data_IF_067354112092
#
_entry.id   IF_067354112092
#
_cell.length_a   1.000
_cell.length_b   1.000
_cell.length_c   1.000
_cell.angle_alpha   90.00
_cell.angle_beta   90.00
_cell.angle_gamma   90.00
#
_symmetry.space_group_name_H-M   'P 1'
#
loop_
_entity.id
_entity.type
_entity.pdbx_description
1 polymer ?
#
# COMPACT_ATOMS: atom_id res chain seq x y z
N UNK A 1 1.22 24.34 -17.14
CA UNK A 1 0.71 23.15 -16.38
C UNK A 1 1.63 22.43 -15.81
N UNK A 2 2.15 22.26 -14.45
CA UNK A 2 2.74 21.38 -14.22
C UNK A 2 2.45 19.94 -14.58
N UNK A 3 4.10 19.04 -14.85
CA UNK A 3 3.71 17.73 -14.89
C UNK A 3 5.20 17.27 -14.67
N UNK A 4 5.12 15.41 -14.74
CA UNK A 4 6.31 15.18 -14.25
C UNK A 4 6.54 14.03 -15.61
N UNK A 5 7.76 13.97 -16.38
CA UNK A 5 8.28 13.20 -17.40
C UNK A 5 8.83 11.61 -16.87
N UNK A 6 8.26 10.71 -17.53
CA UNK A 6 8.94 9.45 -16.79
C UNK A 6 9.44 8.62 -17.84
N UNK A 7 10.49 7.99 -18.21
CA UNK A 7 10.92 7.19 -19.45
C UNK A 7 9.99 5.61 -18.97
N UNK A 8 9.41 5.21 -20.48
CA UNK A 8 8.75 4.07 -20.15
C UNK A 8 9.59 2.79 -20.04
N UNK A 9 9.63 2.09 -19.01
CA UNK A 9 9.89 0.58 -18.60
C UNK A 9 10.06 -0.50 -19.21
N UNK A 10 8.49 -0.76 -19.11
CA UNK A 10 7.43 -1.71 -19.80
C UNK A 10 5.94 -0.60 -20.14
N UNK A 11 6.04 -1.49 -21.91
CA UNK A 11 4.95 -0.92 -22.74
C UNK A 11 3.39 -1.42 -21.86
N UNK A 12 3.42 -2.32 -21.18
CA UNK A 12 2.44 -2.33 -20.48
C UNK A 12 1.75 -1.53 -19.87
N UNK A 13 2.91 -0.76 -19.19
CA UNK A 13 2.43 0.65 -18.10
C UNK A 13 1.49 1.82 -19.24
N UNK A 14 2.05 2.15 -20.06
CA UNK A 14 1.24 3.07 -21.53
C UNK A 14 -0.31 2.17 -21.46
N UNK A 15 0.16 0.87 -22.06
CA UNK A 15 -1.42 0.44 -22.45
C UNK A 15 -2.50 0.06 -21.28
N UNK A 16 -1.88 0.20 -20.25
CA UNK A 16 -2.62 -0.22 -18.65
C UNK A 16 -3.27 1.55 -18.70
N UNK A 17 -2.45 2.48 -18.78
CA UNK A 17 -3.41 3.42 -18.57
C UNK A 17 -4.12 4.15 -19.82
N UNK A 18 -3.81 3.63 -21.34
CA UNK A 18 -5.11 3.96 -21.94
C UNK A 18 -6.23 2.93 -21.96
N UNK A 19 -6.56 2.35 -20.78
CA UNK A 19 -7.24 1.49 -20.44
C UNK A 19 -8.72 2.73 -20.00
N UNK A 20 -10.15 3.17 -20.85
CA UNK A 20 -10.84 3.93 -20.23
C UNK A 20 -11.10 4.25 -18.88
N UNK A 21 -11.68 2.77 -18.04
CA UNK A 21 -11.54 3.00 -16.20
C UNK A 21 -10.62 3.52 -16.07
N UNK A 22 -9.52 3.44 -16.34
CA UNK A 22 -7.93 3.40 -15.37
C UNK A 22 -8.14 5.15 -15.93
N UNK A 23 -8.23 5.59 -17.21
CA UNK A 23 -8.08 7.28 -17.98
C UNK A 23 -8.80 7.84 -16.67
N UNK A 24 -10.06 7.72 -16.79
CA UNK A 24 -11.39 8.64 -16.28
C UNK A 24 -11.20 7.91 -14.68
N UNK A 25 -10.25 7.36 -13.77
CA UNK A 25 -10.58 7.10 -12.78
C UNK A 25 -9.57 8.61 -12.19
N UNK A 26 -10.41 9.46 -10.72
CA UNK A 26 -9.98 10.17 -10.06
C UNK A 26 -8.84 10.30 -9.28
N UNK A 27 -8.99 8.38 -8.92
CA UNK A 27 -7.93 8.14 -8.16
C UNK A 27 -6.96 7.08 -8.33
N UNK A 28 -6.58 7.71 -9.89
CA UNK A 28 -5.16 6.64 -10.23
C UNK A 28 -4.85 8.16 -11.27
N UNK A 29 -3.45 7.87 -11.21
CA UNK A 29 -2.58 9.26 -11.46
C UNK A 29 -2.11 9.71 -13.19
N UNK A 30 -3.58 10.29 -13.43
CA UNK A 30 -3.62 10.63 -14.94
C UNK A 30 -2.34 10.68 -15.86
N UNK A 31 -2.49 10.28 -17.25
CA UNK A 31 -1.11 10.65 -18.12
C UNK A 31 -1.87 11.20 -19.15
N UNK A 32 -0.77 12.63 -19.18
CA UNK A 32 -1.51 13.63 -19.59
C UNK A 32 -1.09 13.42 -20.76
N UNK A 33 0.11 13.03 -21.34
CA UNK A 33 0.73 12.95 -22.88
C UNK A 33 1.94 11.53 -23.07
N UNK A 34 2.02 11.61 -24.05
CA UNK A 34 3.16 10.40 -24.34
C UNK A 34 3.92 10.98 -25.81
N UNK A 35 5.61 11.32 -25.27
CA UNK A 35 6.53 11.88 -26.09
C UNK A 35 7.02 10.38 -26.62
N UNK A 36 6.85 10.51 -28.34
CA UNK A 36 7.37 10.11 -29.13
C UNK A 36 8.99 9.89 -29.29
N UNK A 37 9.76 8.67 -29.73
CA UNK A 37 10.83 9.33 -29.92
C UNK A 37 11.27 9.56 -31.04
N UNK A 38 10.69 9.71 -32.16
CA UNK A 38 10.57 10.31 -33.36
C UNK A 38 10.61 11.48 -33.19
N UNK A 39 9.70 12.30 -32.16
CA UNK A 39 9.73 13.68 -31.87
C UNK A 39 10.79 14.52 -31.84
N UNK A 40 11.54 14.06 -30.45
CA UNK A 40 12.93 14.71 -29.77
C UNK A 40 14.34 13.81 -29.90
N UNK A 41 14.41 12.93 -30.67
CA UNK A 41 15.54 12.28 -30.74
C UNK A 41 15.70 11.10 -29.58
N UNK A 42 15.02 11.30 -28.63
CA UNK A 42 14.88 9.94 -27.54
C UNK A 42 14.52 8.32 -28.12
N UNK A 43 16.08 7.34 -27.43
CA UNK A 43 15.76 6.16 -27.48
C UNK A 43 14.38 5.45 -27.38
N UNK A 44 13.34 5.97 -26.01
CA UNK A 44 12.21 5.10 -26.11
C UNK A 44 11.30 6.06 -25.64
N UNK A 45 9.69 5.88 -25.86
CA UNK A 45 9.01 6.97 -25.51
C UNK A 45 8.48 7.19 -24.11
N UNK A 46 8.24 8.79 -23.66
CA UNK A 46 8.28 8.91 -22.33
C UNK A 46 6.56 9.06 -22.43
N UNK A 47 6.99 9.03 -20.37
CA UNK A 47 4.83 9.02 -20.21
C UNK A 47 5.05 10.60 -19.38
N UNK A 48 4.10 11.16 -19.93
CA UNK A 48 4.08 12.15 -19.32
C UNK A 48 3.00 12.61 -18.59
N UNK A 49 3.03 12.28 -17.26
CA UNK A 49 1.69 12.59 -15.85
C UNK A 49 1.67 13.98 -15.40
N UNK A 50 0.39 13.78 -15.16
CA UNK A 50 -0.36 15.52 -14.35
C UNK A 50 0.92 14.84 -12.65
N UNK A 51 1.05 16.55 -12.71
CA UNK A 51 2.03 16.98 -11.27
C UNK A 51 1.13 16.44 -9.90
N UNK A 52 1.95 15.94 -8.95
CA UNK A 52 1.90 15.59 -7.29
C UNK A 52 2.36 16.18 -6.53
N UNK A 53 2.36 16.58 -5.69
CA UNK A 53 3.24 17.28 -4.67
C UNK A 53 4.69 16.72 -4.18
N UNK A 54 3.91 15.66 -3.12
CA UNK A 54 4.75 14.29 -2.78
C UNK A 54 4.20 12.82 -3.03
N UNK A 55 5.39 12.44 -2.36
CA UNK A 55 4.55 11.07 -2.07
C UNK A 55 4.24 10.88 -0.66
N UNK A 56 3.40 9.77 -0.20
CA UNK A 56 2.74 9.25 1.17
C UNK A 56 4.57 9.09 1.87
N UNK A 57 5.02 8.31 1.40
CA UNK A 57 6.68 7.66 2.33
C UNK A 57 7.36 9.46 2.90
N UNK A 58 7.21 10.19 1.81
CA UNK A 58 8.04 11.64 2.29
C UNK A 58 6.66 12.09 3.08
N UNK A 59 6.01 11.90 3.06
CA UNK A 59 4.56 12.92 3.98
C UNK A 59 4.55 12.65 4.85
N UNK A 60 6.03 12.11 6.24
CA UNK A 60 5.78 11.44 7.30
C UNK A 60 4.96 11.72 8.28
N UNK A 61 4.54 11.04 9.21
CA UNK A 61 3.58 12.30 10.56
C UNK A 61 4.40 11.65 11.41
N UNK A 62 4.98 12.85 11.49
CA UNK A 62 6.34 13.01 12.92
C UNK A 62 5.05 13.98 13.59
N UNK A 63 4.90 13.06 14.98
CA UNK A 63 4.56 13.78 15.78
C UNK A 63 2.46 14.54 15.88
N UNK A 64 2.68 14.53 14.60
CA UNK A 64 1.15 14.71 14.22
C UNK A 64 0.45 15.02 13.02
N UNK A 65 -0.72 14.47 12.22
CA UNK A 65 -0.55 14.48 10.71
C UNK A 65 -1.11 15.67 10.24
N UNK A 66 -0.33 16.19 9.40
CA UNK A 66 -0.79 17.59 8.57
C UNK A 66 -2.49 17.35 8.93
N UNK A 67 -3.20 16.86 8.10
CA UNK A 67 -4.01 16.62 7.91
C UNK A 67 -5.05 15.32 8.86
N UNK A 68 -5.97 15.89 9.87
CA UNK A 68 -6.49 14.45 11.08
C UNK A 68 -6.85 13.60 10.13
N UNK A 69 -7.60 13.94 9.20
CA UNK A 69 -8.54 12.16 8.63
C UNK A 69 -7.48 11.82 7.19
N UNK A 70 -6.12 12.39 7.30
CA UNK A 70 -5.24 11.69 6.24
C UNK A 70 -5.37 10.41 6.10
N UNK A 71 -5.08 9.14 6.99
CA UNK A 71 -5.06 7.57 6.71
C UNK A 71 -6.77 7.68 6.06
N UNK A 72 -7.46 8.25 6.84
CA UNK A 72 -9.03 7.58 5.97
C UNK A 72 -9.38 8.15 4.58
N UNK A 73 -8.55 9.48 4.07
CA UNK A 73 -8.37 9.91 2.98
C UNK A 73 -7.64 9.46 1.82
N UNK A 74 -6.43 8.88 2.46
CA UNK A 74 -5.74 7.98 1.69
C UNK A 74 -6.38 6.55 1.44
N UNK A 75 -7.02 5.74 2.88
CA UNK A 75 -7.25 4.40 2.68
C UNK A 75 -8.49 4.09 0.99
N UNK A 76 -9.15 5.36 1.77
CA UNK A 76 -10.60 5.49 0.87
C UNK A 76 -10.12 5.53 -0.37
N UNK A 77 -9.13 6.49 -1.21
CA UNK A 77 -8.42 7.00 -2.20
C UNK A 77 -7.95 5.58 -2.87
N UNK A 78 -7.07 4.57 -2.20
CA UNK A 78 -6.58 3.58 -2.84
C UNK A 78 -7.54 2.67 -2.96
N UNK A 79 -8.78 2.69 -1.96
CA UNK A 79 -9.55 1.36 -1.97
C UNK A 79 -10.66 1.49 -3.53
N UNK A 80 -10.65 3.10 -4.09
CA UNK A 80 -11.52 3.29 -4.79
C UNK A 80 -11.17 3.46 -6.80
N UNK A 81 -9.29 3.25 -6.37
CA UNK A 81 -8.64 2.90 -7.23
C UNK A 81 -8.75 1.27 -7.38
N UNK A 82 -8.22 0.79 -6.11
CA UNK A 82 -8.11 -0.86 -6.56
C UNK A 82 -9.43 -1.66 -7.14
N UNK A 83 -10.41 -0.47 -6.31
CA UNK A 83 -12.04 -0.93 -7.07
C UNK A 83 -12.30 -1.34 -8.77
N UNK A 84 -11.46 -0.53 -9.06
CA UNK A 84 -11.20 -0.56 -10.93
C UNK A 84 -10.61 -1.06 -11.20
N UNK A 85 -9.07 -1.75 -10.45
CA UNK A 85 -8.54 -3.37 -10.80
C UNK A 85 -9.03 -4.00 -10.55
N UNK A 86 -9.88 -4.65 -9.47
CA UNK A 86 -10.93 -5.33 -9.11
C UNK A 86 -11.70 -5.93 -10.42
N UNK A 87 -13.05 -4.63 -10.79
CA UNK A 87 -13.50 -4.58 -12.22
C UNK A 87 -12.60 -4.87 -13.58
N UNK A 88 -11.65 -5.35 -13.52
CA UNK A 88 -10.64 -5.28 -14.56
C UNK A 88 -10.09 -6.91 -14.98
N UNK A 89 -10.42 -7.26 -13.08
CA UNK A 89 -9.75 -8.40 -13.44
C UNK A 89 -8.29 -8.11 -13.05
N UNK A 90 -7.49 -7.10 -12.71
CA UNK A 90 -6.12 -7.15 -12.56
C UNK A 90 -5.73 -6.61 -11.16
N UNK A 91 -4.50 -7.04 -11.01
CA UNK A 91 -3.61 -6.43 -9.47
C UNK A 91 -2.59 -4.90 -10.14
N UNK A 92 -2.58 -4.53 -9.09
CA UNK A 92 -1.38 -3.34 -9.22
C UNK A 92 -0.16 -4.06 -9.08
N UNK A 93 -0.41 -4.90 -7.70
CA UNK A 93 1.19 -5.32 -6.99
C UNK A 93 2.09 -4.65 -6.42
N UNK A 94 1.96 -3.51 -6.67
CA UNK A 94 3.24 -2.12 -5.94
C UNK A 94 2.91 -1.52 -5.33
N UNK A 95 1.18 -1.79 -4.72
CA UNK A 95 0.79 -0.85 -3.71
C UNK A 95 1.67 -0.64 -2.39
N UNK A 96 2.79 0.97 -2.60
CA UNK A 96 3.56 1.32 -1.42
C UNK A 96 3.35 2.30 -1.01
N UNK A 97 4.49 3.36 0.08
CA UNK A 97 4.00 4.59 0.71
C UNK A 97 4.52 5.64 -0.79
N UNK A 98 5.26 5.10 -1.17
CA UNK A 98 5.98 5.64 -2.49
C UNK A 98 5.53 5.67 -3.51
N UNK A 99 4.45 4.76 -3.83
CA UNK A 99 3.75 5.15 -5.49
C UNK A 99 2.12 5.44 -4.76
N UNK A 100 1.66 6.07 -3.93
CA UNK A 100 0.75 6.80 -3.52
C UNK A 100 1.34 8.40 -3.14
N UNK A 101 0.73 9.01 -4.29
CA UNK A 101 0.99 10.45 -4.66
C UNK A 101 -0.45 11.65 -3.57
N UNK A 102 0.07 12.26 -3.18
CA UNK A 102 -0.37 13.59 -2.58
C UNK A 102 -0.56 14.97 -3.50
N UNK A 103 -1.46 16.00 -3.20
CA UNK A 103 -1.32 17.14 -3.28
C UNK A 103 -2.20 17.43 -2.80
N UNK A 104 -2.13 19.47 -2.22
CA UNK A 104 -3.07 19.69 -1.60
C UNK A 104 -3.19 19.56 -0.19
N UNK A 105 -2.19 19.13 0.58
CA UNK A 105 -2.43 18.65 2.22
C UNK A 105 -2.68 19.67 2.55
N UNK A 106 -2.39 20.58 2.20
CA UNK A 106 -2.92 21.78 3.61
C UNK A 106 -4.66 22.24 3.30
N UNK A 107 -5.14 21.70 2.17
CA UNK A 107 -6.37 22.23 1.88
C UNK A 107 -7.88 20.85 2.68
N UNK A 108 -8.51 20.91 2.96
CA UNK A 108 -10.04 20.49 3.50
C UNK A 108 -9.87 19.11 3.30
N UNK A 109 -9.52 19.02 1.73
CA UNK A 109 -9.70 17.86 0.33
C UNK A 109 -8.42 17.68 -0.23
N UNK A 110 -7.38 16.72 0.65
CA UNK A 110 -6.34 16.29 -0.15
C UNK A 110 -6.06 15.37 -1.65
N UNK A 111 -5.64 15.51 -2.48
CA UNK A 111 -6.17 14.78 -3.04
C UNK A 111 -5.36 13.57 -3.23
N UNK A 112 -5.64 12.08 -3.45
CA UNK A 112 -4.57 11.23 -3.54
C UNK A 112 -5.24 10.56 -4.45
N UNK A 113 -3.54 9.76 -5.24
CA UNK A 113 -3.96 9.57 -6.36
C UNK A 113 -2.93 7.72 -6.10
N UNK A 114 -3.29 6.73 -6.74
CA UNK A 114 -2.41 5.43 -6.71
C UNK A 114 -1.66 5.78 -7.78
N UNK A 115 -0.08 4.97 -8.34
CA UNK A 115 0.65 6.18 -9.24
C UNK A 115 1.56 4.39 -9.48
N UNK A 116 2.04 4.13 -10.30
CA UNK A 116 3.05 3.69 -10.85
C UNK A 116 2.37 1.90 -11.37
N UNK A 117 1.77 1.89 -12.45
CA UNK A 117 1.48 0.59 -12.81
C UNK A 117 2.20 -0.13 -13.92
N UNK A 118 3.35 -0.04 -13.93
CA UNK A 118 4.28 -0.91 -14.34
C UNK A 118 4.34 -2.06 -14.32
N UNK A 119 3.88 -2.16 -13.22
CA UNK A 119 3.99 -4.15 -12.30
C UNK A 119 2.67 -4.50 -12.67
N UNK A 120 1.58 -3.53 -12.89
CA UNK A 120 0.16 -4.25 -13.33
C UNK A 120 0.59 -5.44 -14.32
N UNK A 121 -0.73 -6.40 -13.79
CA UNK A 121 -0.97 -7.49 -14.45
C UNK A 121 -2.58 -8.39 -14.33
N UNK A 122 -2.29 -9.40 -15.13
CA UNK A 122 -4.14 -9.83 -14.86
C UNK A 122 -3.85 -11.15 -13.20
N UNK A 123 -4.76 -10.71 -12.84
CA UNK A 123 -5.26 -11.76 -11.42
C UNK A 123 -4.53 -13.13 -11.71
N UNK A 124 -3.65 -13.56 -10.55
CA UNK A 124 -3.74 -15.20 -10.21
C UNK A 124 -2.61 -15.38 -11.00
N UNK A 125 -1.24 -14.62 -11.79
CA UNK A 125 -0.13 -14.09 -12.24
C UNK A 125 0.45 -14.53 -11.07
N UNK A 126 1.76 -15.69 -10.78
CA UNK A 126 2.49 -16.08 -10.44
C UNK A 126 3.72 -15.35 -10.39
N UNK A 127 3.91 -14.06 -11.87
CA UNK A 127 5.11 -13.67 -12.17
C UNK A 127 6.15 -14.12 -13.25
N UNK A 128 7.04 -13.79 -13.77
CA UNK A 128 8.00 -14.27 -14.49
C UNK A 128 9.11 -15.28 -14.27
N UNK A 129 9.08 -15.56 -15.35
CA UNK A 129 11.25 -16.60 -14.58
C UNK A 129 11.82 -15.71 -13.88
N UNK A 130 11.85 -16.25 -12.70
CA UNK A 130 12.57 -15.62 -11.65
C UNK A 130 12.22 -14.85 -10.68
N UNK A 131 10.88 -14.14 -11.32
CA UNK A 131 10.35 -12.73 -10.90
C UNK A 131 9.20 -13.11 -9.66
N UNK A 132 8.78 -12.54 -8.63
CA UNK A 132 7.47 -13.02 -7.47
C UNK A 132 6.87 -11.17 -7.61
N UNK A 133 5.73 -11.48 -7.72
CA UNK A 133 4.48 -10.49 -8.20
C UNK A 133 4.48 -9.88 -6.17
N UNK A 134 4.32 -8.46 -6.19
CA UNK A 134 4.77 -7.85 -4.82
C UNK A 134 6.13 -7.64 -4.46
N UNK A 135 6.65 -6.42 -4.50
CA UNK A 135 7.83 -6.42 -3.58
C UNK A 135 7.99 -6.81 -1.86
N UNK A 136 9.25 -7.10 -1.77
CA UNK A 136 9.23 -8.33 -0.42
C UNK A 136 8.90 -7.57 0.71
N UNK A 137 9.04 -5.93 0.70
CA UNK A 137 8.28 -5.33 1.48
C UNK A 137 6.18 -5.19 1.89
N UNK A 138 5.61 -5.60 0.95
CA UNK A 138 4.29 -5.27 0.80
C UNK A 138 3.89 -6.97 0.57
N UNK A 139 4.64 -8.25 0.54
CA UNK A 139 4.11 -9.01 -0.28
C UNK A 139 3.56 -9.72 0.89
N UNK A 140 2.25 -10.15 0.21
CA UNK A 140 1.42 -11.17 1.30
C UNK A 140 1.29 -12.49 0.88
N UNK A 141 0.43 -13.23 2.46
CA UNK A 141 0.70 -14.11 2.72
C UNK A 141 1.16 -15.62 1.71
N UNK A 142 -0.44 -15.50 0.82
CA UNK A 142 -0.48 -16.20 -0.51
C UNK A 142 0.25 -16.16 -1.59
N UNK A 143 1.03 -15.13 -1.72
CA UNK A 143 2.09 -14.88 -2.61
C UNK A 143 3.53 -15.26 -2.16
N UNK A 144 3.66 -15.22 -0.85
CA UNK A 144 4.46 -16.30 -0.47
C UNK A 144 4.43 -17.76 -0.78
N UNK A 145 3.53 -18.37 -0.25
CA UNK A 145 3.07 -19.11 -0.99
C UNK A 145 2.79 -19.90 -2.64
N UNK A 146 3.33 -18.66 -3.30
CA UNK A 146 2.95 -19.01 -4.61
C UNK A 146 1.65 -19.40 -4.91
N UNK A 147 0.66 -19.01 -4.94
CA UNK A 147 -0.71 -18.95 -4.93
C UNK A 147 -0.95 -17.78 -6.38
N UNK A 148 0.21 -16.97 -7.10
CA UNK A 148 -0.13 -15.88 -7.67
C UNK A 148 -0.72 -14.58 -6.53
N UNK A 149 -0.59 -13.56 -7.41
CA UNK A 149 -0.95 -12.39 -6.77
C UNK A 149 -2.62 -12.09 -6.86
N UNK A 150 -3.34 -11.81 -6.38
CA UNK A 150 -4.90 -11.48 -6.63
C UNK A 150 -5.03 -10.16 -6.24
N UNK A 151 -6.53 -9.36 -6.10
CA UNK A 151 -6.90 -8.64 -5.44
C UNK A 151 -6.86 -8.35 -4.52
N UNK A 152 -7.25 -9.85 -3.83
CA UNK A 152 -6.80 -9.59 -2.25
C UNK A 152 -5.49 -9.48 -1.62
N UNK A 153 -4.27 -9.80 -2.51
CA UNK A 153 -3.04 -9.43 -2.60
C UNK A 153 -2.58 -8.37 -2.50
N UNK A 154 -3.39 -6.93 -3.10
CA UNK A 154 -3.04 -5.63 -3.22
C UNK A 154 -3.77 -5.19 -1.51
N UNK A 155 -5.21 -5.72 -1.09
CA UNK A 155 -5.76 -5.35 -0.29
C UNK A 155 -4.77 -5.60 0.81
N UNK A 156 -4.42 -6.66 1.02
CA UNK A 156 -2.81 -6.88 2.19
C UNK A 156 -1.53 -5.82 1.95
N UNK A 157 -1.24 -5.45 0.38
CA UNK A 157 -0.33 -4.40 0.66
C UNK A 157 -1.05 -2.90 1.15
N UNK A 158 -2.14 -2.55 0.82
CA UNK A 158 -2.40 -1.32 1.36
C UNK A 158 -2.38 -1.64 2.94
N UNK A 159 -3.07 -2.47 3.73
CA UNK A 159 -2.43 -2.57 4.63
C UNK A 159 -1.40 -2.44 5.93
N UNK A 160 0.06 -2.92 4.79
CA UNK A 160 0.90 -2.75 4.97
C UNK A 160 1.72 -1.59 5.02
N UNK A 161 0.94 -0.89 3.60
CA UNK A 161 1.71 0.31 3.37
C UNK A 161 1.06 1.28 4.20
N UNK A 162 -0.35 1.77 4.70
CA UNK A 162 -0.67 2.13 6.54
C UNK A 162 0.33 2.15 7.74
N UNK A 163 0.78 1.19 7.99
CA UNK A 163 1.51 0.03 8.53
C UNK A 163 2.98 1.17 8.92
N UNK A 164 3.56 0.88 7.60
CA UNK A 164 4.60 1.70 7.35
C UNK A 164 5.06 3.30 7.12
N UNK A 165 3.71 3.69 6.87
CA UNK A 165 3.88 4.81 6.98
C UNK A 165 3.65 5.48 8.15
N UNK A 166 2.58 5.03 8.92
CA UNK A 166 2.14 5.67 10.29
C UNK A 166 3.06 5.25 11.21
N UNK A 167 4.30 3.76 11.33
CA UNK A 167 5.56 4.49 11.95
C UNK A 167 6.59 4.72 11.45
N UNK A 168 6.35 4.89 10.11
CA UNK A 168 7.84 5.85 9.19
C UNK A 168 8.70 5.05 9.12
N UNK A 169 8.53 3.41 9.10
CA UNK A 169 9.66 2.85 9.28
C UNK A 169 8.76 1.48 8.48
N UNK A 170 9.69 1.13 7.86
CA UNK A 170 9.01 -0.74 7.36
C UNK A 170 9.27 -1.92 8.26
N UNK A 171 8.62 -1.82 8.35
CA UNK A 171 8.57 -3.21 10.03
C UNK A 171 7.92 -4.92 9.46
N UNK A 172 7.59 -4.63 7.94
CA UNK A 172 7.41 -5.62 7.07
C UNK A 172 8.78 -5.81 6.20
N UNK A 173 9.80 -7.01 5.17
CA UNK A 173 10.33 -7.00 4.56
C UNK A 173 11.54 -7.14 5.07
N UNK A 174 12.69 -6.61 4.34
CA UNK A 174 13.91 -7.38 4.37
C UNK A 174 14.65 -6.46 5.37
N UNK A 175 14.40 -5.18 6.00
CA UNK A 175 15.38 -4.18 6.66
C UNK A 175 15.38 -4.78 8.07
N UNK A 176 16.45 -4.49 9.03
CA UNK A 176 17.00 -4.80 10.28
C UNK A 176 18.09 -5.69 9.95
N UNK A 177 17.88 -6.87 9.65
CA UNK A 177 18.89 -8.49 9.81
C UNK A 177 19.16 -8.62 8.49
N UNK A 178 20.46 -8.76 8.29
CA UNK A 178 21.01 -9.53 7.12
C UNK A 178 21.18 -10.83 7.65
N UNK A 179 20.07 -11.61 6.38
CA UNK A 179 20.40 -13.03 6.49
C UNK A 179 20.71 -13.42 5.17
N UNK A 180 22.47 -13.68 5.03
CA UNK A 180 22.53 -13.93 3.94
C UNK A 180 22.27 -14.64 2.95
N UNK A 181 21.94 -14.54 1.93
CA UNK A 181 21.65 -15.96 0.64
C UNK A 181 19.92 -16.07 1.11
N UNK A 182 19.69 -15.49 2.41
CA UNK A 182 18.06 -16.15 2.90
C UNK A 182 17.13 -14.85 3.17
N UNK A 183 17.02 -13.79 2.50
CA UNK A 183 15.97 -12.46 2.59
C UNK A 183 14.88 -13.20 2.61
N UNK A 184 13.82 -14.02 1.70
CA UNK A 184 12.79 -14.73 2.10
C UNK A 184 12.83 -14.64 3.20
N UNK A 185 13.45 -15.96 3.82
CA UNK A 185 13.05 -16.97 5.48
C UNK A 185 13.14 -15.20 6.40
N UNK A 186 13.81 -14.51 6.05
CA UNK A 186 13.90 -13.25 6.97
C UNK A 186 12.52 -12.50 6.72
N UNK A 187 12.44 -11.86 5.55
CA UNK A 187 10.88 -11.39 5.79
C UNK A 187 9.21 -12.78 6.26
N UNK A 188 9.40 -13.55 6.22
CA UNK A 188 8.45 -14.36 6.05
C UNK A 188 8.67 -14.66 7.89
N UNK A 189 9.70 -14.57 8.83
CA UNK A 189 9.55 -14.56 10.23
C UNK A 189 9.05 -13.82 10.96
N UNK A 190 9.39 -12.41 10.32
CA UNK A 190 8.89 -11.06 10.71
C UNK A 190 7.36 -10.74 10.42
N UNK A 191 7.45 -11.32 9.46
CA UNK A 191 5.18 -11.71 8.78
C UNK A 191 4.92 -12.49 9.92
N UNK A 192 5.73 -13.68 10.59
CA UNK A 192 5.36 -14.72 11.18
C UNK A 192 5.11 -13.71 12.80
N UNK A 193 6.28 -13.20 12.98
CA UNK A 193 6.43 -12.95 14.31
C UNK A 193 5.06 -12.00 14.75
N UNK A 194 4.71 -10.71 13.28
CA UNK A 194 3.77 -9.33 13.62
C UNK A 194 2.00 -10.30 13.69
N UNK A 195 1.76 -11.27 12.34
CA UNK A 195 0.75 -11.49 12.40
C UNK A 195 0.10 -12.88 12.65
N UNK A 196 1.33 -14.00 13.47
CA UNK A 196 1.26 -15.14 13.38
C UNK A 196 1.70 -16.06 12.29
N UNK A 197 2.19 -17.64 12.71
CA UNK A 197 1.96 -18.16 12.01
C UNK A 197 1.11 -18.32 10.86
N UNK A 198 2.01 -18.88 9.49
CA UNK A 198 0.90 -19.47 8.39
C UNK A 198 1.50 -20.35 7.76
N UNK A 199 0.49 -21.26 7.22
CA UNK A 199 1.00 -23.07 7.03
C UNK A 199 1.56 -22.72 5.70
N UNK A 200 2.58 -23.85 4.96
CA UNK A 200 2.96 -23.66 3.51
C UNK A 200 3.41 -25.17 3.50
N UNK A 201 3.41 -26.10 2.51
CA UNK A 201 3.29 -27.19 2.18
C UNK A 201 4.64 -28.01 1.61
N UNK A 202 5.24 -29.00 1.94
CA UNK A 202 6.81 -29.36 1.67
C UNK A 202 7.24 -29.37 -0.03
N UNK A 203 5.99 -29.43 -0.75
CA UNK A 203 5.81 -29.45 -2.04
C UNK A 203 6.42 -28.16 -2.89
N UNK A 204 5.78 -26.90 -2.08
CA UNK A 204 6.02 -25.56 -2.53
C UNK A 204 7.35 -24.90 -2.85
N UNK A 205 7.66 -24.33 -3.72
CA UNK A 205 8.33 -23.12 -3.76
C UNK A 205 8.86 -22.64 -2.52
N UNK A 206 10.05 -22.66 -1.98
CA UNK A 206 10.34 -21.57 -0.99
C UNK A 206 9.96 -22.45 0.43
N UNK A 207 9.81 -23.67 0.47
CA UNK A 207 9.35 -24.44 1.89
C UNK A 207 10.66 -23.98 2.66
N UNK A 208 11.74 -24.39 1.74
CA UNK A 208 13.40 -24.26 2.78
C UNK A 208 13.44 -22.68 3.45
N UNK A 209 13.16 -21.75 2.72
CA UNK A 209 13.19 -20.62 3.36
C UNK A 209 12.00 -20.29 4.66
N UNK A 210 10.55 -20.94 4.02
CA UNK A 210 9.80 -20.96 5.20
C UNK A 210 10.08 -21.78 6.59
N UNK A 211 10.91 -22.78 6.73
CA UNK A 211 10.97 -24.20 7.58
C UNK A 211 12.41 -23.17 8.08
N UNK A 212 13.29 -22.22 7.32
CA UNK A 212 14.40 -21.35 8.31
C UNK A 212 13.04 -20.49 8.59
N UNK A 213 12.75 -19.60 7.92
CA UNK A 213 11.77 -18.45 8.70
C UNK A 213 11.12 -18.97 9.88
N UNK A 214 10.31 -20.00 10.06
CA UNK A 214 10.21 -20.48 11.12
C UNK A 214 10.82 -20.47 12.53
N UNK A 215 12.11 -20.88 11.82
CA UNK A 215 13.16 -21.00 13.03
C UNK A 215 13.52 -19.55 13.32
N UNK A 216 13.75 -18.74 12.47
CA UNK A 216 14.18 -17.98 13.20
C UNK A 216 13.06 -16.88 13.57
N UNK A 217 11.95 -16.81 13.71
CA UNK A 217 10.73 -16.28 14.28
C UNK A 217 10.71 -17.15 15.92
N UNK A 218 11.04 -19.00 15.47
CA UNK A 218 10.97 -18.86 17.02
C UNK A 218 12.31 -18.97 17.96
N UNK A 219 13.78 -18.62 17.71
CA UNK A 219 14.90 -18.43 18.00
C UNK A 219 15.04 -17.32 18.80
N UNK A 220 15.50 -17.31 20.26
CA UNK A 220 15.68 -16.72 21.17
C UNK A 220 17.65 -16.78 20.91
N UNK A 221 18.19 -15.84 21.55
CA UNK A 221 19.40 -15.33 21.84
C UNK A 221 19.77 -14.94 23.29
N UNK A 222 21.05 -15.19 23.89
CA UNK A 222 21.68 -14.58 25.16
C UNK A 222 22.44 -13.61 24.94
N UNK A 223 21.91 -12.36 25.35
CA UNK A 223 22.23 -10.76 25.16
C UNK A 223 23.50 -11.07 25.70
N UNK A 224 24.67 -10.72 25.06
CA UNK A 224 26.19 -10.63 25.62
C UNK A 224 26.53 -9.16 26.66
N UNK A 225 25.67 -8.05 26.76
CA UNK A 225 25.66 -7.68 27.67
C UNK A 225 24.95 -8.14 29.10
N UNK A 226 23.68 -8.35 28.91
CA UNK A 226 22.95 -8.69 30.32
C UNK A 226 22.79 -9.66 30.55
N UNK A 227 23.06 -10.75 29.45
CA UNK A 227 23.34 -12.68 30.19
C UNK A 227 21.66 -13.31 29.47
N UNK A 228 20.30 -12.06 29.44
CA UNK A 228 19.04 -12.60 29.39
C UNK A 228 18.97 -12.96 27.85
N UNK A 229 18.20 -14.18 27.91
CA UNK A 229 17.26 -14.73 26.65
C UNK A 229 16.96 -13.66 25.66
N UNK A 230 17.04 -13.27 24.95
CA UNK A 230 15.87 -12.28 23.93
C UNK A 230 15.46 -13.08 22.66
N UNK A 231 14.21 -12.72 22.33
CA UNK A 231 13.94 -13.13 21.21
C UNK A 231 14.88 -12.52 20.01
N UNK A 232 15.35 -13.53 19.17
CA UNK A 232 15.95 -13.05 17.80
C UNK A 232 15.28 -11.73 17.21
N UNK A 233 13.94 -11.86 16.88
CA UNK A 233 13.20 -11.10 15.94
C UNK A 233 12.51 -10.17 17.31
N UNK A 234 13.06 -8.55 17.64
CA UNK A 234 12.56 -7.91 18.36
C UNK A 234 11.30 -7.33 18.13
N UNK A 235 10.74 -7.18 18.40
CA UNK A 235 9.09 -6.61 18.20
C UNK A 235 8.14 -7.42 18.85
N UNK A 236 6.33 -6.68 19.13
CA UNK A 236 5.37 -7.72 19.56
C UNK A 236 5.05 -7.86 18.29
N UNK A 237 3.73 -8.40 18.58
CA UNK A 237 2.35 -8.65 17.56
C UNK A 237 2.26 -7.13 16.67
N UNK A 238 1.41 -7.39 15.29
CA UNK A 238 1.10 -6.18 14.55
C UNK A 238 0.36 -4.77 15.75
N UNK A 239 -0.37 -5.49 16.06
CA UNK A 239 -1.56 -4.92 17.36
C UNK A 239 -1.06 -4.21 18.18
N UNK A 240 -0.21 -4.54 19.36
CA UNK A 240 1.36 -4.38 20.07
C UNK A 240 1.55 -3.32 19.53
N UNK A 241 2.36 -3.25 17.87
CA UNK A 241 3.10 -2.22 17.82
C UNK A 241 2.42 -0.96 16.93
N UNK A 242 1.16 -1.36 16.75
CA UNK A 242 0.22 -0.51 16.16
C UNK A 242 -0.31 0.53 17.29
N UNK A 243 -0.14 -0.09 18.42
CA UNK A 243 -1.14 0.83 19.70
C UNK A 243 0.00 1.03 20.26
N UNK A 244 1.77 1.03 20.48
CA UNK A 244 2.92 2.03 20.71
C UNK A 244 2.82 3.34 20.05
N UNK A 245 2.22 3.00 19.09
CA UNK A 245 1.55 4.99 18.38
C UNK A 245 0.94 6.14 18.88
N UNK A 246 1.58 6.99 19.00
CA UNK A 246 0.13 8.15 19.53
C UNK A 246 -1.08 7.65 19.18
N UNK A 247 -1.99 8.05 19.72
CA UNK A 247 -3.59 7.85 19.57
C UNK A 247 -3.52 9.03 18.80
N UNK A 248 -2.88 10.04 18.67
CA UNK A 248 -3.44 11.07 17.40
C UNK A 248 -3.01 10.89 16.30
N UNK A 249 -1.96 9.98 16.09
CA UNK A 249 -1.60 9.26 14.71
C UNK A 249 -2.34 7.86 14.34
N UNK A 250 -2.59 7.19 15.04
CA UNK A 250 -3.51 5.93 14.90
C UNK A 250 -4.09 5.96 16.50
N UNK A 251 -5.46 5.79 16.24
CA UNK A 251 -6.78 5.64 16.91
C UNK A 251 -7.46 4.13 16.62
N UNK A 252 -8.13 3.46 17.73
CA UNK A 252 -8.23 2.56 17.83
C UNK A 252 -8.80 1.20 16.46
N UNK A 253 -9.89 2.76 16.00
CA UNK A 253 -10.59 2.38 14.45
C UNK A 253 -9.57 2.55 13.42
N UNK A 254 -8.44 3.16 13.30
CA UNK A 254 -7.49 3.23 12.25
C UNK A 254 -6.98 1.44 12.93
N UNK A 255 -6.50 1.06 13.95
CA UNK A 255 -5.99 -0.14 13.83
C UNK A 255 -6.85 -1.48 13.50
N UNK A 256 -7.74 -1.41 14.21
CA UNK A 256 -9.04 -2.52 13.88
C UNK A 256 -9.25 -2.11 12.19
N UNK A 257 -9.21 -0.99 11.36
CA UNK A 257 -9.48 -1.64 10.15
C UNK A 257 -7.88 -1.78 9.11
N UNK A 258 -6.93 -1.68 10.17
CA UNK A 258 -5.69 -2.49 8.90
C UNK A 258 -5.85 -3.75 9.50
N UNK A 259 -6.10 -4.17 11.10
CA UNK A 259 -6.13 -5.77 10.87
C UNK A 259 -6.93 -6.38 10.04
N UNK A 260 -8.44 -5.17 10.32
CA UNK A 260 -9.05 -5.97 8.95
C UNK A 260 -8.97 -6.29 7.22
N UNK A 261 -7.68 -5.56 6.97
CA UNK A 261 -7.14 -5.39 5.72
C UNK A 261 -6.34 -6.46 5.79
N UNK A 262 -5.62 -6.73 6.59
CA UNK A 262 -4.12 -7.57 6.98
C UNK A 262 -5.12 -8.85 7.56
N UNK A 263 -5.85 -9.52 7.33
CA UNK A 263 -6.24 -10.97 7.63
C UNK A 263 -5.72 -12.19 6.44
N UNK A 264 -5.07 -12.82 7.83
CA UNK A 264 -4.28 -13.89 6.72
C UNK A 264 -4.95 -15.17 5.79
N UNK A 265 -6.08 -15.38 6.33
CA UNK A 265 -6.84 -15.89 4.84
C UNK A 265 -7.27 -15.20 4.02
N UNK A 266 -6.41 -15.14 3.23
CA UNK A 266 -7.02 -14.03 1.73
C UNK A 266 -8.34 -14.27 1.14
N UNK A 267 -8.69 -15.78 1.67
CA UNK A 267 -10.34 -15.89 1.16
C UNK A 267 -11.53 -15.20 1.96
N UNK A 268 -10.95 -14.66 3.36
CA UNK A 268 -11.84 -13.97 4.24
C UNK A 268 -11.48 -12.18 4.41
N UNK A 269 -10.48 -12.28 3.76
CA UNK A 269 -9.86 -10.79 3.10
C UNK A 269 -10.85 -9.91 3.03
N UNK A 270 -11.19 -8.72 3.28
CA UNK A 270 -12.56 -7.94 2.57
C UNK A 270 -11.53 -7.81 1.00
N UNK A 271 -12.73 -7.39 0.32
CA UNK A 271 -12.81 -6.75 -1.38
C UNK A 271 -12.14 -4.87 -0.73
N UNK A 272 -11.99 -4.57 -1.88
CA UNK A 272 -11.99 -3.00 -1.98
C UNK A 272 -13.04 -2.29 -1.52
N UNK A 273 -14.47 -2.75 -2.48
CA UNK A 273 -15.52 -2.66 -2.23
C UNK A 273 -16.20 -2.53 -0.84
N UNK A 274 -16.20 -3.83 -0.05
CA UNK A 274 -16.28 -4.16 1.21
C UNK A 274 -15.69 -3.12 2.15
N UNK A 275 -14.42 -3.06 2.13
CA UNK A 275 -13.44 -2.17 3.32
C UNK A 275 -14.02 -0.73 2.81
N UNK A 276 -14.49 -0.21 1.47
CA UNK A 276 -14.92 0.88 1.32
C UNK A 276 -16.07 1.08 2.35
N UNK A 277 -16.85 0.07 2.70
CA UNK A 277 -18.14 0.38 3.79
C UNK A 277 -17.79 0.09 5.30
N UNK A 278 -16.28 -0.10 5.59
CA UNK A 278 -15.71 -0.01 6.80
C UNK A 278 -16.26 1.50 7.40
N UNK A 279 -16.47 1.49 9.06
CA UNK A 279 -16.95 2.09 9.74
C UNK A 279 -15.84 3.38 9.63
N UNK A 280 -14.58 2.75 9.78
CA UNK A 280 -13.21 4.06 10.07
C UNK A 280 -13.58 5.01 8.56
N UNK A 281 -13.83 4.26 7.48
CA UNK A 281 -13.78 4.84 6.05
C UNK A 281 -15.06 5.63 5.73
N UNK A 282 -16.21 5.46 6.54
CA UNK A 282 -17.45 6.00 6.39
C UNK A 282 -17.39 7.21 7.45
N UNK A 283 -16.44 7.04 8.46
CA UNK A 283 -16.41 8.64 9.59
C UNK A 283 -15.20 9.45 8.58
N UNK A 284 -15.29 9.12 7.18
CA UNK A 284 -14.99 10.50 6.32
C UNK A 284 -15.90 11.25 6.18
N UNK A 285 -17.07 10.62 5.93
CA UNK A 285 -18.47 11.54 5.31
C UNK A 285 -19.01 12.17 6.68
N UNK A 286 -19.27 11.68 7.58
CA UNK A 286 -20.42 11.90 8.33
C UNK A 286 -19.83 12.80 9.69
N UNK A 287 -18.79 13.28 10.13
CA UNK A 287 -18.18 14.28 11.01
C UNK A 287 -17.48 15.57 10.65
N UNK A 288 -18.17 16.01 9.58
CA UNK A 288 -18.23 16.99 9.03
C UNK A 288 -19.37 16.83 7.94
N UNK A 289 -20.62 17.87 7.98
CA UNK A 289 -21.51 17.94 7.08
C UNK A 289 -21.17 18.07 5.80
N UNK A 290 -20.30 17.41 5.35
CA UNK A 290 -19.51 17.22 3.47
C UNK A 290 -19.67 16.25 2.98
N UNK A 291 -21.77 16.36 2.33
CA UNK A 291 -21.81 15.14 1.13
C UNK A 291 -20.52 15.63 0.20
N UNK A 292 -20.01 14.31 0.00
CA UNK A 292 -19.67 13.96 -1.67
C UNK A 292 -20.59 14.39 -2.36
N UNK A 293 -20.48 15.23 -3.44
CA UNK A 293 -21.59 15.61 -4.58
C UNK A 293 -21.36 14.31 -5.14
N UNK A 294 -21.78 12.95 -5.59
CA UNK A 294 -22.35 12.13 -7.23
C UNK A 294 -22.37 13.24 -8.06
N UNK A 295 -21.39 13.52 -8.93
CA UNK A 295 -21.20 14.03 -10.26
C UNK A 295 -20.40 15.68 -9.79
N UNK A 296 -19.19 15.42 -9.95
CA UNK A 296 -18.69 16.16 -10.94
C UNK A 296 -18.22 17.83 -10.99
N UNK A 297 -19.04 18.33 -9.96
CA UNK A 297 -18.71 20.35 -9.87
C UNK A 297 -19.15 20.43 -8.59
N UNK A 298 -18.25 21.35 -8.22
CA UNK A 298 -18.22 22.48 -6.96
C UNK A 298 -19.48 23.14 -6.95
N UNK A 299 -20.33 22.81 -6.31
CA UNK A 299 -21.28 24.16 -5.96
C UNK A 299 -20.70 24.68 -4.63
N UNK A 300 -20.32 26.09 -4.78
CA UNK A 300 -19.77 27.36 -3.64
C UNK A 300 -21.49 27.29 -3.36
N UNK A 301 -21.85 27.02 -1.87
CA UNK A 301 -22.60 27.46 -1.29
C UNK A 301 -22.00 28.85 -1.04
N UNK A 302 -21.85 29.51 -0.92
CA UNK A 302 -21.92 31.15 -0.16
C UNK A 302 -22.76 30.99 0.79
N UNK A 303 -21.93 30.63 2.13
CA UNK A 303 -22.64 31.88 3.23
C UNK A 303 -21.68 32.80 3.83
N UNK A 304 -21.52 33.92 3.36
CA UNK A 304 -21.26 34.89 3.92
C UNK A 304 -22.29 34.93 4.95
N UNK A 305 -21.47 35.30 6.41
CA UNK A 305 -21.98 35.62 6.97
C UNK A 305 -20.62 36.93 7.60
N UNK A 306 -21.54 38.21 6.73
CA UNK A 306 -20.85 39.66 7.41
C UNK A 306 -21.24 39.27 8.84
N UNK A 307 -20.40 39.90 10.02
CA UNK A 307 -20.74 40.61 11.35
C UNK A 307 -19.71 42.26 10.72
N UNK A 308 -20.94 43.05 10.56
CA UNK A 308 -20.17 44.42 11.02
C UNK A 308 -19.75 44.43 12.48
#
# INVERSE_FOLDING_TARGET
>A
MSVVIKDILFERELDTHRIPAIEESPYIRRLVDVIDPEDEGHEVPKLVFEWMDTDLWKCRPYGNLSHPKLPEVISKSVLEALAVFQDLHAVHTDISPNNILISNLDQPFPIVKVSDLDQAFMEGVKGGEGECPQTLETRAPEVWRGCGAWPASDMWSVGVTLVHWLMSRAIFGPRGKIIKDHTDAWCMAKLMRLMGRFDMTEDMDGYKEWRLATALEAMDFKDHKTGDMRPYIVGGTLEEELESLPRELCMRECIEFILYLLELDYKKRPTALEALQHPFIKSTVTRSGWKLANDGYLLLSCNYILYL
#
